data_IF_981632915451
#
_entry.id   IF_981632915451
#
_cell.length_a   1.000
_cell.length_b   1.000
_cell.length_c   1.000
_cell.angle_alpha   90.00
_cell.angle_beta   90.00
_cell.angle_gamma   90.00
#
_symmetry.space_group_name_H-M   'P 1'
#
loop_
_entity.id
_entity.type
_entity.pdbx_description
1 polymer ?
#
# COMPACT_ATOMS: atom_id res chain seq x y z
N UNK A 1 23.06 -8.50 2.72
CA UNK A 1 22.89 -9.84 2.46
C UNK A 1 21.89 -9.93 2.98
N UNK A 2 21.38 -10.48 1.77
CA UNK A 2 19.49 -11.45 1.75
C UNK A 2 19.83 -12.51 2.35
N UNK A 3 18.87 -12.14 3.77
CA UNK A 3 18.50 -13.47 4.03
C UNK A 3 17.83 -14.48 3.15
N UNK A 4 18.46 -15.74 2.36
CA UNK A 4 18.00 -16.63 1.56
C UNK A 4 17.43 -17.79 2.69
N UNK A 5 17.06 -17.94 4.12
CA UNK A 5 16.17 -19.04 4.71
C UNK A 5 15.13 -18.47 4.30
N UNK A 6 14.06 -17.28 3.80
CA UNK A 6 13.00 -17.27 3.96
C UNK A 6 12.30 -16.52 2.28
N UNK A 7 11.15 -17.44 1.93
CA UNK A 7 10.55 -16.42 1.09
C UNK A 7 10.12 -15.26 2.01
N UNK A 8 9.70 -14.00 0.84
CA UNK A 8 8.57 -13.42 1.69
C UNK A 8 7.35 -12.48 0.96
N UNK A 9 6.12 -12.63 1.33
CA UNK A 9 4.98 -13.09 0.81
C UNK A 9 4.37 -11.35 1.42
N UNK A 10 4.05 -10.17 0.61
CA UNK A 10 3.00 -9.41 1.22
C UNK A 10 2.32 -8.97 0.11
N UNK A 11 1.10 -8.73 0.61
CA UNK A 11 -0.56 -8.83 0.12
C UNK A 11 -0.86 -7.30 0.46
N UNK A 12 -1.53 -6.88 -0.27
CA UNK A 12 -1.99 -5.53 -0.52
C UNK A 12 -3.38 -5.53 -0.92
N UNK A 13 -4.71 -5.24 0.07
CA UNK A 13 -6.10 -5.26 -0.19
C UNK A 13 -6.23 -3.95 0.00
N UNK A 14 -6.85 -3.79 -1.45
CA UNK A 14 -7.66 -2.43 -1.53
C UNK A 14 -8.81 -2.35 -1.93
N UNK A 15 -9.35 -1.46 -0.85
CA UNK A 15 -11.10 -1.61 -0.53
C UNK A 15 -11.55 0.03 -0.73
N UNK A 16 -12.42 0.11 -1.48
CA UNK A 16 -13.39 1.49 -1.35
C UNK A 16 -14.07 1.70 -0.44
N UNK A 17 -13.90 2.91 0.10
CA UNK A 17 -14.74 3.24 1.36
C UNK A 17 -16.28 2.94 1.62
N UNK A 18 -16.77 2.57 1.83
CA UNK A 18 -18.04 2.05 2.59
C UNK A 18 -18.76 2.59 4.11
N UNK A 19 -19.44 3.83 4.18
CA UNK A 19 -19.83 3.94 5.65
C UNK A 19 -20.73 3.21 5.82
N UNK A 20 -21.53 2.01 6.14
CA UNK A 20 -22.20 1.00 6.33
C UNK A 20 -21.25 0.03 6.98
N UNK A 21 -19.77 -0.52 6.24
CA UNK A 21 -19.06 -1.45 6.15
C UNK A 21 -18.01 -1.25 6.89
N UNK A 22 -17.69 0.17 7.11
CA UNK A 22 -16.42 1.00 7.69
C UNK A 22 -16.69 1.73 8.75
N UNK A 23 -17.33 1.41 9.85
CA UNK A 23 -17.45 2.50 10.88
C UNK A 23 -16.02 2.56 12.04
N UNK A 24 -15.37 1.40 12.25
CA UNK A 24 -14.42 1.16 12.86
C UNK A 24 -12.94 0.90 12.56
N UNK A 25 -12.11 2.03 12.45
CA UNK A 25 -10.38 1.78 11.97
C UNK A 25 -9.63 1.10 13.13
N UNK A 26 -8.41 0.95 13.07
CA UNK A 26 -7.29 1.01 14.12
C UNK A 26 -6.63 2.56 14.30
N UNK A 27 -5.74 2.54 14.49
CA UNK A 27 -5.16 4.20 14.97
C UNK A 27 -3.84 3.91 14.08
N UNK A 28 -3.31 4.88 13.43
CA UNK A 28 -2.32 4.01 12.16
C UNK A 28 -1.44 6.35 11.88
N UNK A 29 -0.48 6.40 12.01
CA UNK A 29 0.07 7.80 11.80
C UNK A 29 -0.03 8.37 10.35
N UNK A 30 -0.52 7.32 8.97
CA UNK A 30 -1.07 7.20 8.09
C UNK A 30 -2.27 7.42 7.70
N UNK A 31 -3.25 7.33 9.11
CA UNK A 31 -4.78 7.59 8.57
C UNK A 31 -4.99 8.78 8.40
N UNK A 32 -5.40 9.24 7.22
CA UNK A 32 -6.20 10.75 7.09
C UNK A 32 -7.65 10.64 6.96
N UNK A 33 -8.55 11.63 6.63
CA UNK A 33 -9.98 11.33 6.74
C UNK A 33 -10.26 10.80 5.20
N UNK A 34 -9.39 10.53 4.41
CA UNK A 34 -9.79 9.92 3.13
C UNK A 34 -9.21 8.11 3.12
N UNK A 35 -8.54 8.43 3.80
CA UNK A 35 -7.52 6.80 3.56
C UNK A 35 -7.27 6.40 4.78
N UNK A 36 -7.46 5.08 4.98
CA UNK A 36 -7.33 4.50 6.11
C UNK A 36 -6.54 3.09 5.93
N UNK A 37 -5.35 2.98 6.88
CA UNK A 37 -4.08 1.88 6.77
C UNK A 37 -3.95 1.17 7.89
N UNK A 38 -4.60 -0.44 7.36
CA UNK A 38 -4.39 -1.77 8.41
C UNK A 38 -3.00 -2.91 8.05
N UNK A 39 -2.00 -2.39 8.29
CA UNK A 39 -0.54 -3.45 8.06
C UNK A 39 -0.58 -4.37 9.45
N UNK A 40 -0.99 -5.21 8.90
CA UNK A 40 0.05 -6.30 10.09
C UNK A 40 1.08 -5.70 10.91
N UNK A 41 0.96 -6.31 12.41
CA UNK A 41 2.26 -5.60 12.78
C UNK A 41 3.53 -6.14 13.06
N UNK A 42 3.49 -7.32 12.17
CA UNK A 42 4.68 -8.56 11.44
C UNK A 42 4.91 -8.99 10.68
N UNK A 43 5.63 -9.56 10.17
CA UNK A 43 5.51 -10.80 9.13
C UNK A 43 4.97 -12.46 9.77
N UNK A 44 3.96 -13.03 9.85
CA UNK A 44 4.03 -14.10 10.13
C UNK A 44 4.70 -15.20 9.35
N UNK A 45 4.69 -15.93 9.94
CA UNK A 45 5.65 -17.39 9.51
C UNK A 45 5.48 -18.71 9.48
N UNK A 46 5.21 -19.28 8.33
CA UNK A 46 4.93 -20.75 7.94
C UNK A 46 5.42 -21.53 7.24
N UNK A 47 6.32 -22.46 7.87
CA UNK A 47 7.62 -23.26 7.16
C UNK A 47 8.48 -21.95 7.04
N UNK A 48 8.98 -21.87 5.68
CA UNK A 48 9.93 -21.04 5.06
C UNK A 48 9.30 -19.80 4.57
N UNK A 49 7.99 -19.52 4.69
CA UNK A 49 7.32 -18.23 4.14
C UNK A 49 6.82 -17.75 5.66
N UNK A 50 7.91 -16.01 4.89
CA UNK A 50 7.45 -14.84 5.73
C UNK A 50 6.32 -14.27 5.01
N UNK A 51 4.80 -14.36 6.08
CA UNK A 51 3.72 -13.04 5.09
C UNK A 51 2.86 -12.07 6.01
N UNK A 52 2.65 -11.21 5.23
CA UNK A 52 2.06 -10.27 5.74
C UNK A 52 0.87 -9.76 4.90
N UNK A 53 -0.12 -8.97 5.52
CA UNK A 53 -1.00 -8.57 4.57
C UNK A 53 -1.18 -6.87 5.33
N UNK A 54 -1.30 -5.62 4.33
CA UNK A 54 -1.70 -4.46 4.15
C UNK A 54 -2.99 -4.08 3.90
N UNK A 55 -4.01 -4.15 4.55
CA UNK A 55 -5.51 -3.58 4.25
C UNK A 55 -5.57 -2.29 4.25
N UNK A 56 -5.94 -1.74 3.06
CA UNK A 56 -6.42 0.04 2.41
C UNK A 56 -7.52 -0.06 2.53
N UNK A 57 -7.77 1.61 3.12
CA UNK A 57 -9.69 1.54 2.97
C UNK A 57 -9.47 2.89 2.53
N UNK A 58 -9.84 3.02 0.75
CA UNK A 58 -10.02 4.47 0.85
C UNK A 58 -10.75 5.37 -0.22
N UNK A 59 -11.41 6.43 0.49
CA UNK A 59 -12.42 7.45 -0.98
C UNK A 59 -11.66 7.29 -1.79
N UNK A 60 -10.85 7.38 -2.43
CA UNK A 60 -10.61 7.59 -3.73
C UNK A 60 -10.06 6.35 -4.55
N UNK A 61 -10.45 5.43 -3.91
CA UNK A 61 -10.10 4.14 -4.96
C UNK A 61 -11.72 3.73 -5.22
N UNK A 62 -11.87 4.19 -6.78
CA UNK A 62 -12.59 3.62 -7.48
C UNK A 62 -12.16 3.89 -9.01
N UNK A 63 -13.12 3.77 -10.08
CA UNK A 63 -12.89 3.32 -12.06
C UNK A 63 -12.51 5.04 -11.96
N UNK A 64 -12.23 6.38 -11.05
CA UNK A 64 -11.76 7.90 -11.24
C UNK A 64 -10.40 8.11 -11.12
N UNK A 65 -9.88 7.13 -9.59
CA UNK A 65 -8.77 7.34 -9.63
C UNK A 65 -7.37 7.61 -10.26
N UNK A 66 -7.39 8.76 -10.18
CA UNK A 66 -5.53 9.21 -10.74
C UNK A 66 -4.48 8.26 -10.28
N UNK A 67 -3.62 7.93 -11.61
CA UNK A 67 -2.48 7.43 -11.19
C UNK A 67 -1.74 8.13 -9.95
N UNK A 68 -1.70 9.10 -9.98
CA UNK A 68 -0.80 9.76 -8.60
C UNK A 68 -1.61 9.32 -7.72
N UNK A 69 -2.96 9.33 -7.18
CA UNK A 69 -3.80 9.12 -6.48
C UNK A 69 -3.26 7.89 -5.80
N UNK A 70 -3.59 7.03 -6.98
CA UNK A 70 -3.15 5.70 -6.60
C UNK A 70 -1.63 5.21 -5.82
N UNK A 71 -0.64 6.06 -6.65
CA UNK A 71 0.90 5.46 -6.92
C UNK A 71 0.77 5.82 -4.71
N UNK A 72 0.11 7.38 -4.41
CA UNK A 72 0.38 8.01 -3.18
C UNK A 72 -0.09 7.20 -2.03
N UNK A 73 -1.05 6.09 -2.28
CA UNK A 73 -2.17 5.45 -1.49
C UNK A 73 -0.96 3.90 -1.58
N UNK A 74 -0.92 3.95 -2.46
CA UNK A 74 0.41 2.59 -2.59
C UNK A 74 1.69 2.64 -1.34
N UNK A 75 2.18 3.88 -2.21
CA UNK A 75 2.86 4.52 -1.08
C UNK A 75 2.93 4.82 0.89
N UNK A 76 1.91 4.90 1.64
CA UNK A 76 1.52 5.32 2.36
C UNK A 76 0.93 3.85 2.75
N UNK A 77 0.75 2.59 2.23
CA UNK A 77 -0.02 1.67 3.01
C UNK A 77 1.87 1.01 2.91
N UNK A 78 2.55 1.08 2.17
CA UNK A 78 3.81 0.33 2.33
C UNK A 78 4.44 1.15 3.68
N UNK A 79 4.99 2.45 3.45
CA UNK A 79 4.93 3.06 4.57
C UNK A 79 4.46 3.12 6.26
N UNK A 80 2.91 3.13 5.83
CA UNK A 80 2.51 2.66 7.39
C UNK A 80 3.06 1.14 8.07
N UNK A 81 3.42 -0.07 6.86
CA UNK A 81 3.85 -1.36 7.13
C UNK A 81 5.66 -1.10 7.82
N UNK A 82 6.05 -0.16 6.92
CA UNK A 82 7.24 -0.43 7.54
C UNK A 82 8.25 0.60 8.57
N UNK A 83 6.87 1.55 8.80
CA UNK A 83 7.00 2.24 10.25
C UNK A 83 6.97 0.89 11.60
N UNK A 84 6.10 0.33 11.47
CA UNK A 84 5.44 -0.40 12.61
C UNK A 84 6.66 -1.92 12.67
N UNK A 85 7.31 -2.21 11.52
CA UNK A 85 7.81 -3.41 11.15
C UNK A 85 9.16 -3.10 11.71
N UNK A 86 10.07 -1.91 11.33
CA UNK A 86 11.54 -1.86 11.19
C UNK A 86 12.19 -0.99 12.60
N UNK A 87 10.40 0.02 12.53
CA UNK A 87 10.91 0.99 14.31
C UNK A 87 12.34 1.83 13.82
N UNK A 88 12.66 1.62 13.02
CA UNK A 88 13.86 2.94 12.34
C UNK A 88 13.43 4.07 11.70
N UNK A 89 12.41 3.39 10.84
CA UNK A 89 11.86 4.46 9.95
C UNK A 89 10.93 5.20 10.45
N UNK A 90 10.67 6.45 10.14
CA UNK A 90 9.63 7.43 10.76
C UNK A 90 8.56 7.55 9.73
N UNK A 91 7.47 8.17 10.05
CA UNK A 91 6.53 8.77 9.16
C UNK A 91 7.16 10.24 8.21
N UNK A 92 8.00 10.59 9.32
CA UNK A 92 8.22 12.14 9.07
C UNK A 92 9.93 12.20 7.57
N UNK A 93 10.33 10.84 8.07
CA UNK A 93 11.16 10.62 6.72
C UNK A 93 10.69 9.75 5.05
N UNK A 94 9.24 9.34 5.52
CA UNK A 94 8.69 9.08 4.40
C UNK A 94 7.75 10.24 3.56
N UNK A 95 7.31 10.96 4.67
CA UNK A 95 6.69 12.36 3.90
C UNK A 95 7.97 13.07 2.87
N UNK A 96 8.63 13.30 3.77
CA UNK A 96 9.82 14.02 2.97
C UNK A 96 10.71 13.52 1.54
N UNK A 97 10.59 12.51 1.78
CA UNK A 97 10.80 11.38 0.12
C UNK A 97 10.01 11.48 -0.78
N UNK A 98 8.34 11.37 -0.40
CA UNK A 98 7.51 11.27 -0.92
C UNK A 98 7.29 12.28 -2.39
N UNK A 99 7.48 13.56 -2.30
CA UNK A 99 7.54 14.28 -3.14
C UNK A 99 8.31 14.15 -4.22
N UNK A 100 9.63 13.23 -4.39
CA UNK A 100 10.39 12.91 -5.18
C UNK A 100 9.92 11.87 -5.62
N UNK A 101 8.96 11.27 -5.80
CA UNK A 101 8.81 10.26 -6.60
C UNK A 101 8.84 11.04 -7.93
N UNK A 102 8.79 9.67 -9.33
CA UNK A 102 8.86 10.29 -10.35
C UNK A 102 7.15 10.59 -11.10
N UNK A 103 6.37 11.62 -10.33
CA UNK A 103 5.12 11.64 -11.26
C UNK A 103 4.90 11.63 -12.53
N UNK A 104 6.19 12.24 -13.09
CA UNK A 104 5.89 12.24 -14.97
C UNK A 104 5.68 10.56 -15.16
N UNK A 105 6.55 10.03 -14.70
CA UNK A 105 6.02 8.50 -14.52
C UNK A 105 5.02 7.71 -14.55
N UNK A 106 5.07 7.98 -13.42
CA UNK A 106 3.88 7.36 -13.24
C UNK A 106 2.23 7.86 -13.37
N UNK A 107 2.18 9.12 -14.20
CA UNK A 107 1.34 9.92 -14.64
C UNK A 107 0.83 9.60 -15.82
N UNK A 108 2.30 8.94 -16.39
CA UNK A 108 2.08 8.10 -18.09
C UNK A 108 1.26 6.92 -18.15
N UNK A 109 0.61 6.13 -17.14
CA UNK A 109 0.12 5.05 -16.89
C UNK A 109 -1.56 6.07 -16.91
N UNK A 110 -2.11 4.63 -17.99
CA UNK A 110 -3.67 5.22 -17.81
C UNK A 110 -4.03 4.39 -16.38
N UNK A 111 -5.15 4.58 -15.24
CA UNK A 111 -6.24 4.02 -14.65
C UNK A 111 -7.57 4.38 -14.77
N UNK A 112 -8.35 3.00 -14.88
CA UNK A 112 -7.59 1.74 -14.59
C UNK A 112 -6.62 1.37 -15.93
N UNK A 113 -5.62 0.36 -15.34
CA UNK A 113 -5.06 0.17 -16.51
C UNK A 113 -5.68 -0.46 -17.62
N UNK A 114 -5.28 -0.49 -18.97
CA UNK A 114 -5.72 -1.31 -20.11
C UNK A 114 -5.93 -2.63 -19.99
N UNK A 115 -7.00 -3.10 -21.02
CA UNK A 115 -7.01 -4.60 -20.78
C UNK A 115 -5.49 -5.12 -21.07
N UNK A 116 -5.01 -4.49 -22.33
CA UNK A 116 -3.82 -4.88 -22.95
C UNK A 116 -2.62 -4.65 -21.78
N UNK A 117 -3.05 -3.98 -20.86
CA UNK A 117 -1.51 -3.76 -19.62
C UNK A 117 -1.74 -4.86 -18.38
N UNK A 118 -2.99 -5.16 -18.33
CA UNK A 118 -3.46 -6.49 -17.50
C UNK A 118 -2.51 -7.73 -18.17
N UNK A 119 -2.71 -8.00 -19.25
CA UNK A 119 -2.35 -8.96 -20.29
C UNK A 119 -0.99 -9.20 -19.71
N UNK A 120 -0.04 -8.67 -19.71
CA UNK A 120 1.13 -8.66 -19.49
C UNK A 120 1.52 -9.65 -17.81
N UNK A 121 0.42 -9.92 -16.91
CA UNK A 121 0.58 -10.82 -15.85
C UNK A 121 0.41 -11.95 -16.13
N UNK A 122 -0.58 -12.25 -17.40
CA UNK A 122 -0.85 -13.65 -17.46
C UNK A 122 0.18 -14.39 -18.58
N UNK A 123 1.19 -14.31 -18.42
CA UNK A 123 2.14 -15.63 -18.71
C UNK A 123 2.45 -17.00 -17.64
#
# INVERSE_FOLDING_TARGET
MADNKYNYRLTLDLVKFDPEQHKFFTDSPFNTEVNKFRPEPKFNTQGNLKFSSIGVVSKLIDNDTSPEDYAKIIYDAFGSFLVLISKKITKEELDRIKPGLDYDYINSFSYPATKDDCDFFIV
#
